data_IF_754376552538
#
_entry.id   IF_754376552538
#
_cell.length_a   1.000
_cell.length_b   1.000
_cell.length_c   1.000
_cell.angle_alpha   90.00
_cell.angle_beta   90.00
_cell.angle_gamma   90.00
#
_symmetry.space_group_name_H-M   'P 1'
#
loop_
_entity.id
_entity.type
_entity.pdbx_description
1 polymer ?
#
# COMPACT_ATOMS: atom_id res chain seq x y z
N UNK A 1 21.76 4.50 -21.31
CA UNK A 1 20.58 4.71 -21.22
C UNK A 1 20.24 3.82 -19.74
N UNK A 2 20.23 3.14 -19.41
CA UNK A 2 20.11 2.61 -18.00
C UNK A 2 20.19 3.80 -16.79
N UNK A 3 21.64 3.76 -16.89
CA UNK A 3 22.24 5.12 -15.56
C UNK A 3 21.43 6.20 -15.96
N UNK A 4 21.61 6.82 -17.09
CA UNK A 4 20.85 8.34 -17.18
C UNK A 4 19.04 7.95 -16.13
N UNK A 5 18.42 6.82 -16.99
CA UNK A 5 17.33 6.78 -15.89
C UNK A 5 17.13 6.66 -14.67
N UNK A 6 17.95 6.10 -14.26
CA UNK A 6 18.47 6.28 -12.84
C UNK A 6 18.55 7.25 -11.73
N UNK A 7 19.55 8.20 -12.49
CA UNK A 7 20.19 9.51 -12.18
C UNK A 7 19.00 9.95 -12.50
N UNK A 8 18.16 10.45 -13.40
CA UNK A 8 16.87 11.51 -13.82
C UNK A 8 16.00 10.98 -12.71
N UNK A 9 15.87 9.35 -12.40
CA UNK A 9 14.69 9.37 -10.82
C UNK A 9 15.16 9.95 -9.55
N UNK A 10 16.86 9.72 -9.27
CA UNK A 10 17.10 10.66 -7.92
C UNK A 10 17.25 11.56 -8.39
N UNK A 11 17.32 12.21 -9.19
CA UNK A 11 17.94 13.90 -9.38
C UNK A 11 16.19 14.56 -8.98
N UNK A 12 15.30 14.02 -9.83
CA UNK A 12 13.73 14.23 -9.94
C UNK A 12 13.27 14.35 -8.95
N UNK A 13 13.78 13.12 -7.35
CA UNK A 13 13.25 12.97 -6.02
C UNK A 13 14.15 13.96 -5.69
N UNK A 14 14.68 13.97 -5.38
CA UNK A 14 16.18 14.94 -4.89
C UNK A 14 16.00 16.50 -5.07
N UNK A 15 15.63 17.25 -6.40
CA UNK A 15 15.15 18.57 -6.05
C UNK A 15 14.17 18.69 -5.48
N UNK A 16 12.93 17.68 -5.08
CA UNK A 16 11.81 18.05 -4.35
C UNK A 16 12.16 17.52 -3.07
N UNK A 17 13.55 17.74 -2.43
CA UNK A 17 13.54 17.41 -1.02
C UNK A 17 13.30 18.74 -0.16
N UNK A 18 13.25 19.67 -0.34
CA UNK A 18 13.02 20.82 0.51
C UNK A 18 11.65 21.16 0.88
N UNK A 19 10.87 20.58 0.59
CA UNK A 19 9.20 21.12 0.80
C UNK A 19 8.28 20.41 0.43
N UNK A 20 8.18 19.87 -0.54
CA UNK A 20 7.12 19.26 -1.43
C UNK A 20 7.19 17.83 -1.27
N UNK A 21 8.07 16.97 -1.26
CA UNK A 21 8.26 15.81 -0.78
C UNK A 21 7.91 15.89 0.66
N UNK A 22 8.64 16.18 1.60
CA UNK A 22 7.89 16.53 3.10
C UNK A 22 7.16 16.51 3.53
N UNK A 23 5.74 17.66 2.45
CA UNK A 23 4.45 17.95 2.44
C UNK A 23 3.71 16.37 1.95
N UNK A 24 4.45 15.86 0.53
CA UNK A 24 3.48 15.13 0.13
C UNK A 24 3.62 13.68 1.18
N UNK A 25 4.72 13.37 1.41
CA UNK A 25 5.37 12.50 2.32
C UNK A 25 4.34 12.39 4.11
N UNK A 26 4.23 13.40 4.15
CA UNK A 26 3.41 13.95 5.69
C UNK A 26 2.40 14.22 5.30
N UNK A 27 1.45 14.76 3.83
CA UNK A 27 0.46 14.61 3.88
C UNK A 27 -0.57 12.92 3.59
N UNK A 28 0.45 12.39 2.92
CA UNK A 28 0.05 11.32 2.23
C UNK A 28 0.32 10.15 3.73
N UNK A 29 1.45 10.26 4.74
CA UNK A 29 1.57 9.00 5.52
C UNK A 29 0.59 9.48 7.07
N UNK A 30 0.43 11.09 7.04
CA UNK A 30 -1.09 11.68 8.40
C UNK A 30 -1.97 10.93 7.46
N UNK A 31 -2.50 11.22 6.19
CA UNK A 31 -4.09 10.52 6.15
C UNK A 31 -3.51 8.91 6.23
N UNK A 32 -2.62 8.22 5.30
CA UNK A 32 -3.01 7.06 5.57
C UNK A 32 -2.56 6.42 7.06
N UNK A 33 -1.70 6.82 7.91
CA UNK A 33 -1.57 6.84 9.23
C UNK A 33 -3.13 7.14 10.12
N UNK A 34 -3.88 7.77 9.74
CA UNK A 34 -4.86 8.15 10.77
C UNK A 34 -6.61 6.94 9.85
N UNK A 35 -6.32 6.52 8.36
CA UNK A 35 -7.00 5.52 8.24
C UNK A 35 -6.67 4.68 8.34
N UNK A 36 -5.23 4.06 8.48
CA UNK A 36 -5.09 2.96 9.22
C UNK A 36 -5.66 2.92 10.69
N UNK A 37 -4.88 3.87 11.64
CA UNK A 37 -5.90 4.05 12.72
C UNK A 37 -7.11 3.62 13.39
N UNK A 38 -7.64 4.50 12.18
CA UNK A 38 -9.04 3.60 11.95
C UNK A 38 -9.89 2.72 12.04
N UNK A 39 -9.06 1.80 11.08
CA UNK A 39 -9.10 0.60 10.81
C UNK A 39 -8.62 -0.15 11.96
N UNK A 40 -7.63 -0.40 12.34
CA UNK A 40 -7.28 -0.83 13.92
C UNK A 40 -8.53 -0.55 14.54
N UNK A 41 -8.73 0.17 14.79
CA UNK A 41 -9.77 0.81 15.84
C UNK A 41 -10.64 -0.20 15.66
N UNK A 42 -11.42 -0.22 14.32
CA UNK A 42 -12.21 -0.48 13.55
C UNK A 42 -12.36 -2.56 14.22
N UNK A 43 -11.10 -2.98 13.52
CA UNK A 43 -10.93 -4.53 13.65
C UNK A 43 -10.94 -4.57 15.23
N UNK A 44 -10.85 -4.18 16.14
CA UNK A 44 -10.38 -4.59 18.01
C UNK A 44 -11.97 -4.36 18.21
N UNK A 45 -12.69 -3.38 17.61
CA UNK A 45 -14.07 -3.47 18.23
C UNK A 45 -14.58 -4.23 17.79
N UNK A 46 -14.74 -5.30 16.29
CA UNK A 46 -14.95 -6.43 15.76
C UNK A 46 -14.76 -7.69 16.25
N UNK A 47 -13.20 -7.73 16.61
CA UNK A 47 -12.63 -8.79 17.39
C UNK A 47 -13.60 -9.42 18.53
N UNK A 48 -13.65 -7.90 19.59
CA UNK A 48 -14.21 -7.99 20.82
C UNK A 48 -15.39 -8.68 20.61
N UNK A 49 -16.25 -7.77 19.90
CA UNK A 49 -17.83 -8.06 19.50
C UNK A 49 -17.81 -9.59 19.20
N UNK A 50 -16.95 -10.20 18.48
CA UNK A 50 -17.15 -11.63 17.95
C UNK A 50 -16.88 -12.59 19.27
N UNK A 51 -15.93 -12.43 20.13
CA UNK A 51 -15.39 -13.22 21.40
C UNK A 51 -17.03 -12.55 22.46
N UNK A 52 -17.93 -11.38 22.41
CA UNK A 52 -18.81 -11.62 22.78
C UNK A 52 -19.70 -12.33 22.50
N UNK A 53 -20.22 -13.02 21.02
CA UNK A 53 -20.96 -13.13 20.60
C UNK A 53 -20.87 -14.92 20.86
N UNK A 54 -19.60 -14.84 20.73
CA UNK A 54 -19.06 -16.48 21.08
C UNK A 54 -19.46 -17.18 22.75
N UNK A 55 -19.60 -16.02 23.27
CA UNK A 55 -19.90 -16.19 25.16
C UNK A 55 -21.22 -16.16 24.82
N UNK A 56 -22.27 -14.98 24.57
CA UNK A 56 -23.50 -15.06 24.79
C UNK A 56 -24.13 -16.25 24.08
N UNK A 57 -23.55 -17.19 22.61
CA UNK A 57 -24.36 -18.06 22.11
C UNK A 57 -23.88 -19.77 23.49
N UNK A 58 -22.64 -19.88 23.79
CA UNK A 58 -22.71 -20.39 24.73
C UNK A 58 -23.74 -20.67 26.00
N UNK A 59 -23.81 -19.08 26.37
CA UNK A 59 -24.51 -19.07 27.44
C UNK A 59 -26.39 -19.23 26.76
N UNK A 60 -26.68 -18.95 25.88
CA UNK A 60 -27.74 -19.25 25.03
C UNK A 60 -27.90 -20.87 25.58
N UNK A 61 -26.84 -21.57 25.09
CA UNK A 61 -26.88 -23.09 25.02
C UNK A 61 -27.20 -23.89 26.44
N UNK A 62 -26.83 -23.33 27.31
CA UNK A 62 -26.50 -23.58 28.58
C UNK A 62 -28.42 -23.37 28.77
N UNK A 63 -28.70 -22.14 28.87
CA UNK A 63 -30.10 -22.07 29.14
C UNK A 63 -31.06 -22.57 28.28
N UNK A 64 -30.84 -23.11 27.27
CA UNK A 64 -31.93 -23.71 26.13
C UNK A 64 -32.17 -25.29 27.10
N UNK A 65 -31.02 -25.77 27.20
CA UNK A 65 -30.58 -26.90 27.99
C UNK A 65 -31.27 -27.03 29.02
N UNK A 66 -31.23 -25.83 30.06
CA UNK A 66 -32.05 -25.67 31.77
C UNK A 66 -33.54 -25.64 31.33
N UNK A 67 -34.26 -25.07 30.45
CA UNK A 67 -35.21 -25.30 30.26
C UNK A 67 -35.51 -23.80 30.36
N UNK A 68 -35.27 -22.97 30.77
CA UNK A 68 -35.24 -21.50 30.46
C UNK A 68 -35.71 -20.60 29.23
N UNK A 69 -35.33 -21.18 28.28
CA UNK A 69 -35.51 -20.71 26.56
C UNK A 69 -36.23 -22.12 26.12
N UNK A 70 -36.77 -21.83 24.99
CA UNK A 70 -37.57 -22.54 23.98
C UNK A 70 -36.84 -23.06 23.35
N UNK A 71 -37.16 -24.08 22.66
CA UNK A 71 -36.31 -24.34 21.28
C UNK A 71 -36.49 -23.44 20.42
N UNK A 72 -37.39 -23.16 20.46
CA UNK A 72 -38.24 -21.75 18.78
C UNK A 72 -37.25 -20.80 19.08
N UNK A 73 -37.46 -20.01 20.87
CA UNK A 73 -36.54 -19.43 20.94
C UNK A 73 -35.21 -18.82 20.59
N UNK A 74 -34.36 -20.24 20.84
CA UNK A 74 -33.05 -20.63 21.64
C UNK A 74 -32.59 -20.47 19.44
N UNK A 75 -33.49 -21.41 18.43
CA UNK A 75 -33.10 -21.36 17.10
C UNK A 75 -32.98 -19.74 16.26
N UNK A 76 -34.00 -18.82 16.98
CA UNK A 76 -33.39 -17.51 16.36
C UNK A 76 -32.76 -16.72 16.67
N UNK A 77 -32.38 -17.23 18.16
CA UNK A 77 -31.42 -16.10 18.53
C UNK A 77 -30.11 -16.78 17.99
N UNK A 78 -29.73 -17.82 17.81
CA UNK A 78 -28.84 -18.35 17.12
C UNK A 78 -28.71 -17.62 16.33
N UNK A 79 -29.48 -18.11 14.71
CA UNK A 79 -29.48 -17.84 13.64
C UNK A 79 -29.21 -16.45 13.92
N UNK A 80 -29.51 -15.00 15.05
CA UNK A 80 -29.13 -13.55 14.84
C UNK A 80 -27.78 -13.88 14.98
N UNK A 81 -27.26 -14.33 16.20
CA UNK A 81 -25.53 -14.20 16.67
C UNK A 81 -24.93 -15.17 15.42
N UNK A 82 -25.36 -16.23 14.85
CA UNK A 82 -24.31 -16.59 13.69
C UNK A 82 -24.35 -15.65 12.58
N UNK A 83 -25.40 -15.04 11.65
CA UNK A 83 -25.71 -13.81 10.98
C UNK A 83 -24.57 -12.83 11.35
N UNK A 84 -25.20 -12.00 12.39
CA UNK A 84 -23.86 -11.19 12.82
C UNK A 84 -22.64 -11.06 13.08
N UNK A 85 -22.12 -12.43 13.87
CA UNK A 85 -20.93 -13.09 13.11
C UNK A 85 -20.33 -13.00 11.86
N UNK A 86 -21.00 -13.77 11.16
CA UNK A 86 -20.40 -13.93 9.83
C UNK A 86 -20.18 -12.80 9.44
N UNK A 87 -21.01 -11.25 9.73
CA UNK A 87 -21.04 -10.32 8.84
C UNK A 87 -19.50 -9.49 9.35
N UNK A 88 -19.27 -9.54 11.31
CA UNK A 88 -18.17 -9.10 11.58
C UNK A 88 -16.84 -9.95 11.39
N UNK A 89 -16.74 -11.19 11.12
CA UNK A 89 -15.74 -12.18 10.45
C UNK A 89 -15.57 -11.58 9.35
N UNK A 90 -16.30 -11.37 8.01
CA UNK A 90 -15.96 -10.66 6.54
C UNK A 90 -15.27 -9.36 7.16
N UNK A 91 -15.84 -8.78 7.25
CA UNK A 91 -15.46 -6.89 8.15
C UNK A 91 -13.92 -7.05 8.65
N UNK A 92 -13.81 -7.99 9.32
CA UNK A 92 -12.17 -8.29 10.37
C UNK A 92 -11.38 -8.38 9.45
N UNK A 93 -11.60 -9.26 8.18
CA UNK A 93 -11.02 -9.92 7.11
C UNK A 93 -10.53 -8.81 6.25
N UNK A 94 -11.64 -7.89 5.91
CA UNK A 94 -11.18 -6.81 4.87
C UNK A 94 -10.90 -5.84 5.81
N UNK A 95 -10.81 -5.65 6.71
CA UNK A 95 -9.85 -4.56 7.67
C UNK A 95 -8.50 -5.03 7.39
N UNK A 96 -8.38 -6.12 7.67
CA UNK A 96 -6.76 -6.86 8.07
C UNK A 96 -6.36 -6.52 6.57
N UNK A 97 -6.67 -7.16 5.51
CA UNK A 97 -6.18 -7.37 4.44
C UNK A 97 -5.98 -5.47 4.10
N UNK A 98 -6.61 -4.62 4.33
CA UNK A 98 -6.41 -2.94 3.88
C UNK A 98 -5.47 -2.56 4.96
N UNK A 99 -4.71 -2.75 5.85
CA UNK A 99 -3.66 -2.64 6.96
C UNK A 99 -2.74 -3.34 6.73
N UNK A 100 -2.44 -4.44 6.50
CA UNK A 100 -1.39 -5.46 5.56
C UNK A 100 -1.13 -4.31 4.27
N UNK A 101 -1.84 -4.30 3.02
CA UNK A 101 -1.59 -3.40 2.50
C UNK A 101 -0.87 -2.05 2.36
N UNK A 102 -1.37 -1.37 3.48
CA UNK A 102 -1.45 0.09 3.65
C UNK A 102 -0.05 0.28 4.51
N UNK A 103 0.46 -1.18 5.31
CA UNK A 103 1.95 -0.96 6.19
C UNK A 103 2.70 -1.41 4.75
N UNK A 104 2.51 -2.34 4.15
CA UNK A 104 3.40 -2.36 3.22
C UNK A 104 3.78 -1.46 2.20
N UNK A 105 3.39 -1.13 1.81
CA UNK A 105 3.06 0.94 0.61
C UNK A 105 3.86 1.79 1.50
N UNK A 106 3.68 1.94 3.01
CA UNK A 106 4.41 2.42 3.88
C UNK A 106 6.07 1.91 3.87
N UNK A 107 6.51 0.72 3.85
CA UNK A 107 7.33 0.05 4.24
C UNK A 107 8.26 0.31 2.75
N UNK A 108 7.70 0.08 1.81
CA UNK A 108 8.13 0.36 0.03
C UNK A 108 8.41 1.87 -0.26
N UNK A 109 8.14 2.82 0.40
CA UNK A 109 8.60 4.00 0.30
C UNK A 109 9.57 4.46 1.35
N UNK A 110 9.18 3.99 2.62
CA UNK A 110 10.82 4.62 3.68
C UNK A 110 11.68 4.09 2.64
N UNK A 111 11.25 2.48 2.65
CA UNK A 111 13.20 2.02 1.65
C UNK A 111 12.87 2.30 0.51
N UNK A 112 12.44 3.01 -0.07
CA UNK A 112 12.93 4.38 -1.61
C UNK A 112 13.48 5.07 -1.09
N UNK A 113 13.00 5.81 0.33
CA UNK A 113 14.14 7.00 0.59
C UNK A 113 15.16 7.05 1.28
N UNK A 114 15.27 5.37 1.67
CA UNK A 114 16.61 5.44 2.39
C UNK A 114 17.84 4.86 0.99
N UNK A 115 17.18 4.44 0.00
CA UNK A 115 18.15 4.56 -0.92
C UNK A 115 18.28 5.53 -1.43
N UNK A 116 17.45 6.21 -1.40
CA UNK A 116 17.55 7.61 -2.73
C UNK A 116 18.67 8.66 -1.79
N UNK A 117 18.54 8.38 -0.33
CA UNK A 117 19.52 9.15 0.72
C UNK A 117 20.98 8.93 0.32
N UNK A 118 20.91 6.84 0.17
CA UNK A 118 22.38 6.64 -0.02
C UNK A 118 23.31 7.04 -0.90
N UNK A 119 22.27 7.34 -2.32
CA UNK A 119 23.12 7.72 -3.53
C UNK A 119 22.74 9.21 -4.20
N UNK A 120 23.95 9.79 -4.08
CA UNK A 120 23.66 11.45 -4.20
C UNK A 120 23.88 11.14 -5.42
N UNK A 121 24.78 10.55 -6.82
CA UNK A 121 24.81 10.21 -7.99
C UNK A 121 25.26 8.89 -8.01
N UNK A 122 24.59 8.15 -9.49
CA UNK A 122 25.05 7.01 -9.53
C UNK A 122 26.31 7.36 -10.66
N UNK A 123 27.75 6.76 -10.50
CA UNK A 123 28.64 6.97 -11.51
C UNK A 123 28.64 5.57 -12.84
N UNK A 124 28.39 4.40 -11.82
CA UNK A 124 28.31 3.49 -12.29
C UNK A 124 27.23 2.26 -12.12
N UNK A 125 27.23 1.53 -12.47
CA UNK A 125 25.63 0.58 -12.59
C UNK A 125 26.81 -0.64 -11.82
N UNK A 126 26.71 -0.78 -10.49
CA UNK A 126 27.12 -1.95 -9.89
C UNK A 126 25.88 -3.06 -9.89
N UNK A 127 26.40 -4.37 -9.28
CA UNK A 127 25.43 -5.32 -8.92
C UNK A 127 24.19 -4.37 -7.61
N UNK A 128 25.24 -4.05 -6.89
CA UNK A 128 24.80 -3.68 -5.35
C UNK A 128 23.52 -2.65 -5.96
N UNK A 129 23.86 -1.53 -6.85
CA UNK A 129 22.87 -0.48 -7.30
C UNK A 129 21.79 -1.05 -8.07
N UNK A 130 22.25 -1.93 -9.11
CA UNK A 130 21.30 -2.78 -9.77
C UNK A 130 20.06 -3.98 -8.91
N UNK A 131 20.48 -4.54 -7.89
CA UNK A 131 19.93 -5.40 -6.96
C UNK A 131 19.48 -4.57 -6.43
N UNK A 132 19.77 -3.26 -5.77
CA UNK A 132 18.74 -2.04 -4.99
C UNK A 132 17.27 -1.58 -5.47
N UNK A 133 17.48 -1.04 -6.85
CA UNK A 133 16.69 -0.20 -7.25
C UNK A 133 15.76 -0.99 -8.39
N UNK A 134 16.58 -1.63 -9.16
CA UNK A 134 15.50 -2.57 -9.89
C UNK A 134 15.52 -4.13 -9.84
N UNK A 135 13.92 -4.01 -10.47
CA UNK A 135 13.73 -5.08 -10.19
C UNK A 135 13.81 -6.57 -11.45
N UNK A 136 13.86 -5.92 -12.70
CA UNK A 136 13.96 -6.47 -13.82
C UNK A 136 13.94 -5.65 -15.13
N UNK A 137 15.00 -5.74 -16.51
CA UNK A 137 14.94 -5.22 -17.49
C UNK A 137 14.65 -5.70 -18.48
N UNK A 138 13.72 -5.74 -19.51
CA UNK A 138 13.03 -5.94 -20.56
C UNK A 138 13.68 -5.05 -21.84
N UNK A 139 14.71 -5.98 -22.66
CA UNK A 139 14.86 -5.74 -23.98
C UNK A 139 14.44 -5.92 -24.63
N UNK A 140 13.45 -5.12 -25.80
CA UNK A 140 12.76 -5.61 -27.01
C UNK A 140 13.35 -5.76 -27.75
N UNK A 141 12.92 -6.74 -28.88
CA UNK A 141 13.69 -6.72 -29.91
C UNK A 141 13.51 -5.22 -31.17
N UNK A 142 15.01 -4.90 -31.74
CA UNK A 142 14.96 -3.95 -32.66
C UNK A 142 13.70 -3.80 -33.39
N UNK A 143 13.05 -2.35 -33.57
CA UNK A 143 12.38 -2.30 -34.58
C UNK A 143 13.23 -1.38 -35.33
N UNK A 144 13.14 -1.81 -36.88
CA UNK A 144 14.33 -1.46 -38.04
C UNK A 144 12.98 -0.81 -39.31
N UNK A 145 12.01 -0.73 -38.50
CA UNK A 145 10.87 -0.27 -39.60
C UNK A 145 11.49 1.23 -40.29
N UNK A 146 11.86 2.84 -39.87
CA UNK A 146 11.96 3.60 -40.67
C UNK A 146 13.50 3.72 -41.30
N UNK A 147 14.60 2.54 -41.12
CA UNK A 147 15.84 2.34 -41.57
C UNK A 147 16.42 2.80 -40.88
N UNK A 148 16.20 2.74 -39.23
CA UNK A 148 16.91 3.37 -38.16
C UNK A 148 16.65 1.83 -37.26
N UNK A 149 17.67 1.78 -36.30
CA UNK A 149 17.54 0.35 -35.31
C UNK A 149 17.25 1.39 -34.10
N UNK A 150 16.14 1.18 -33.86
CA UNK A 150 15.51 1.72 -32.57
C UNK A 150 15.24 0.45 -31.80
N UNK A 151 15.66 0.24 -30.28
CA UNK A 151 15.65 -0.13 -29.18
C UNK A 151 14.91 0.28 -28.43
N UNK A 152 13.92 -0.15 -27.51
CA UNK A 152 12.96 -0.29 -26.36
C UNK A 152 13.13 -0.82 -25.53
N UNK A 153 13.96 -0.06 -24.58
CA UNK A 153 13.89 -0.97 -22.91
C UNK A 153 13.21 -0.42 -22.11
N UNK A 154 12.47 -1.01 -21.64
CA UNK A 154 11.66 -0.87 -20.12
C UNK A 154 12.89 -1.49 -18.61
N UNK A 155 12.21 -0.35 -17.64
CA UNK A 155 12.78 -0.78 -16.81
C UNK A 155 11.90 -0.78 -15.42
N UNK A 156 11.64 -2.02 -14.91
CA UNK A 156 10.85 -2.33 -13.90
C UNK A 156 11.79 -2.00 -12.58
N UNK A 157 11.22 -0.89 -11.84
CA UNK A 157 12.34 -0.68 -10.53
C UNK A 157 11.60 -1.32 -9.21
N UNK A 158 12.72 -1.58 -7.86
CA UNK A 158 11.60 -2.34 -7.11
C UNK A 158 10.95 -1.63 -6.55
N UNK A 159 10.70 -0.55 -6.40
CA UNK A 159 10.07 0.63 -5.78
C UNK A 159 8.11 1.12 -6.54
N UNK A 160 7.84 1.85 -6.27
CA UNK A 160 5.96 2.33 -6.84
C UNK A 160 6.49 3.48 -7.69
N UNK A 161 7.14 3.15 -8.57
CA UNK A 161 7.31 4.35 -9.81
C UNK A 161 5.98 5.52 -9.86
N UNK A 162 5.12 5.11 -9.23
CA UNK A 162 3.95 5.94 -9.44
C UNK A 162 3.83 7.13 -8.73
N UNK A 163 4.57 7.09 -7.76
CA UNK A 163 5.01 8.22 -6.51
C UNK A 163 6.18 9.13 -7.55
N UNK A 164 7.35 8.62 -7.83
CA UNK A 164 8.39 8.76 -8.68
C UNK A 164 7.94 10.02 -9.31
N UNK A 165 7.13 9.62 -10.69
CA UNK A 165 6.27 10.20 -12.13
C UNK A 165 5.57 11.17 -11.22
N UNK A 166 4.26 10.61 -10.30
CA UNK A 166 3.68 11.56 -9.60
C UNK A 166 4.39 13.32 -9.31
N UNK A 167 5.45 12.90 -8.48
CA UNK A 167 6.47 13.75 -8.73
C UNK A 167 7.16 14.04 -9.31
N UNK A 168 7.64 13.91 -10.48
CA UNK A 168 8.03 14.39 -11.80
C UNK A 168 6.99 15.25 -12.88
N UNK A 169 5.81 14.72 -12.69
CA UNK A 169 4.90 15.26 -13.50
C UNK A 169 3.98 16.91 -12.83
N UNK A 170 4.31 16.62 -11.68
CA UNK A 170 4.02 17.83 -11.20
C UNK A 170 4.60 19.32 -11.20
N UNK A 171 6.30 18.93 -11.76
CA UNK A 171 7.16 20.49 -11.94
C UNK A 171 6.96 20.39 -13.50
N UNK A 172 6.59 19.53 -14.08
CA UNK A 172 6.12 19.92 -15.35
C UNK A 172 4.74 21.26 -15.59
N UNK A 173 3.98 20.70 -14.79
CA UNK A 173 3.22 21.84 -14.40
C UNK A 173 3.11 23.23 -13.84
N UNK A 174 4.27 23.06 -12.85
CA UNK A 174 4.73 24.42 -12.23
C UNK A 174 5.96 25.07 -13.00
N UNK A 175 6.69 24.35 -13.51
CA UNK A 175 7.53 25.13 -14.86
C UNK A 175 6.68 26.18 -16.00
N UNK A 176 5.46 25.23 -16.31
CA UNK A 176 4.39 25.79 -17.48
C UNK A 176 3.74 26.82 -16.76
N UNK A 177 3.39 27.06 -15.28
CA UNK A 177 2.84 27.89 -14.62
C UNK A 177 3.61 29.37 -14.61
N UNK A 178 5.00 28.92 -14.31
CA UNK A 178 5.96 29.81 -13.90
C UNK A 178 6.02 30.91 -15.31
N UNK A 179 6.20 30.21 -16.75
CA UNK A 179 6.34 30.55 -17.59
C UNK A 179 5.03 31.13 -18.74
N UNK A 180 4.03 31.14 -18.33
CA UNK A 180 3.01 32.10 -18.49
C UNK A 180 2.21 33.33 -17.64
#
# INVERSE_FOLDING_TARGET
>A
MVLNALNKLLDSVKDNESEFVQTAINNSASKHSSDVFKAKKALNQAEKRIAELDRLFARLYEDNISGKISDERFAVLSAEYEDEQKKLKAKASELTAFIETAEQKCADVNSFIKVVQKYEHITELTPEVMHELIEKIIVHAPDKSDGHRIQQIEIHFRFDVAVATAIADSKEYDKKKKAA
#
